data_IF_032444300211
#
_entry.id   IF_032444300211
#
_cell.length_a   1.000
_cell.length_b   1.000
_cell.length_c   1.000
_cell.angle_alpha   90.00
_cell.angle_beta   90.00
_cell.angle_gamma   90.00
#
_symmetry.space_group_name_H-M   'P 1'
#
loop_
_entity.id
_entity.type
_entity.pdbx_description
1 polymer ?
#
# COMPACT_ATOMS: atom_id res chain seq x y z
N UNK A 1 -12.03 4.15 -0.22
CA UNK A 1 -10.80 3.91 -0.30
C UNK A 1 -10.24 4.87 -1.47
N UNK A 2 -9.07 5.38 -0.47
CA UNK A 2 -8.28 6.42 -1.09
C UNK A 2 -6.66 6.10 -1.37
N UNK A 3 -6.14 5.30 -2.32
CA UNK A 3 -4.60 5.12 -2.13
C UNK A 3 -4.31 5.93 -3.12
N UNK A 4 -3.44 6.52 -2.91
CA UNK A 4 -2.67 7.87 -3.90
C UNK A 4 -1.08 6.38 -4.48
N UNK A 5 -1.65 6.34 -5.70
CA UNK A 5 -0.28 6.35 -6.52
C UNK A 5 0.86 7.25 -7.31
N UNK A 6 1.84 7.58 -6.52
CA UNK A 6 3.28 8.50 -7.06
C UNK A 6 3.84 7.94 -7.92
N UNK A 7 3.70 8.21 -9.43
CA UNK A 7 4.43 8.33 -10.65
C UNK A 7 4.98 9.72 -10.56
N UNK A 8 6.26 9.51 -9.93
CA UNK A 8 7.18 11.07 -9.95
C UNK A 8 8.10 10.61 -11.68
N UNK A 9 7.96 11.52 -12.32
CA UNK A 9 9.16 11.97 -13.23
C UNK A 9 9.33 13.35 -13.72
N UNK A 10 10.66 13.18 -13.73
CA UNK A 10 11.87 14.52 -14.17
C UNK A 10 10.98 15.57 -14.75
N UNK A 11 10.61 16.70 -13.98
CA UNK A 11 9.94 17.27 -14.54
C UNK A 11 8.27 17.20 -14.31
N UNK A 12 7.18 15.89 -14.64
CA UNK A 12 6.25 15.54 -14.55
C UNK A 12 6.06 14.93 -13.82
N UNK A 13 5.35 15.23 -12.83
CA UNK A 13 4.12 14.12 -11.64
C UNK A 13 2.80 13.32 -12.25
N UNK A 14 2.99 12.19 -12.43
CA UNK A 14 1.80 11.08 -12.76
C UNK A 14 0.73 10.62 -11.34
N UNK A 15 -0.48 11.00 -11.48
CA UNK A 15 -1.21 10.52 -10.15
C UNK A 15 -2.04 9.67 -10.78
N UNK A 16 -1.91 8.49 -10.54
CA UNK A 16 -2.76 7.55 -10.47
C UNK A 16 -3.84 7.47 -9.40
N UNK A 17 -5.26 7.29 -9.68
CA UNK A 17 -6.46 7.41 -8.19
C UNK A 17 -7.47 7.31 -9.18
N UNK A 18 -8.32 6.53 -7.84
CA UNK A 18 -9.74 5.82 -8.20
C UNK A 18 -10.77 7.26 -8.02
N UNK A 19 -10.46 8.49 -7.15
CA UNK A 19 -11.67 9.35 -6.99
C UNK A 19 -11.23 10.98 -8.02
N UNK A 20 -11.43 11.16 -8.39
CA UNK A 20 -11.24 12.47 -9.57
C UNK A 20 -11.68 13.46 -8.79
N UNK A 21 -12.35 13.73 -7.71
CA UNK A 21 -12.75 14.89 -6.41
C UNK A 21 -10.99 14.95 -6.16
N UNK A 22 -10.42 13.88 -5.10
CA UNK A 22 -9.56 14.24 -4.46
C UNK A 22 -8.22 14.23 -5.26
N UNK A 23 -8.26 13.98 -6.71
CA UNK A 23 -7.10 14.37 -7.82
C UNK A 23 -7.38 15.47 -8.16
N UNK A 24 -7.99 16.52 -8.01
CA UNK A 24 -8.65 17.86 -8.67
C UNK A 24 -7.64 18.53 -6.98
N UNK A 25 -8.12 18.11 -6.10
CA UNK A 25 -7.63 18.89 -4.51
C UNK A 25 -6.19 18.81 -4.74
N UNK A 26 -5.47 17.61 -4.70
CA UNK A 26 -4.48 17.18 -4.70
C UNK A 26 -3.24 18.10 -5.44
N UNK A 27 -4.05 18.53 -7.18
CA UNK A 27 -3.33 19.10 -7.73
C UNK A 27 -3.16 20.73 -7.83
N UNK A 28 -4.54 21.19 -7.58
CA UNK A 28 -4.12 22.83 -7.01
C UNK A 28 -3.04 23.30 -6.13
N UNK A 29 -2.87 22.25 -5.10
CA UNK A 29 -2.09 22.50 -4.26
C UNK A 29 -0.75 22.14 -4.35
N UNK A 30 -0.45 21.08 -5.15
CA UNK A 30 1.01 21.05 -5.71
C UNK A 30 1.43 21.80 -7.05
N UNK A 31 0.47 22.09 -7.76
CA UNK A 31 1.16 23.21 -8.94
C UNK A 31 1.50 24.83 -8.25
N UNK A 32 0.88 25.49 -6.99
CA UNK A 32 1.01 26.13 -6.51
C UNK A 32 2.85 26.26 -5.77
N UNK A 33 2.82 24.81 -5.20
CA UNK A 33 3.83 24.51 -4.25
C UNK A 33 4.84 24.15 -5.08
N UNK A 34 5.26 23.80 -6.29
CA UNK A 34 6.04 23.28 -6.76
C UNK A 34 5.78 23.16 -8.55
N UNK A 35 6.91 23.62 -9.52
CA UNK A 35 7.25 24.13 -10.64
C UNK A 35 7.23 22.85 -11.25
N UNK A 36 6.56 21.81 -11.81
CA UNK A 36 5.84 20.62 -12.07
C UNK A 36 4.44 20.56 -12.41
N UNK A 37 4.40 19.76 -14.05
CA UNK A 37 3.31 19.47 -14.63
C UNK A 37 3.08 18.13 -14.16
N UNK A 38 1.50 17.92 -14.18
CA UNK A 38 1.13 16.59 -13.18
C UNK A 38 -0.02 16.26 -14.34
N UNK A 39 0.18 14.81 -14.48
CA UNK A 39 -0.78 14.41 -15.47
C UNK A 39 -1.65 13.47 -14.60
N UNK A 40 -3.01 13.00 -14.83
CA UNK A 40 -4.11 12.35 -14.11
C UNK A 40 -4.69 11.02 -14.88
N UNK A 41 -4.80 10.19 -14.52
CA UNK A 41 -5.74 8.69 -15.24
C UNK A 41 -6.10 8.13 -13.55
N UNK A 42 -7.31 8.20 -13.65
CA UNK A 42 -8.39 7.85 -13.07
C UNK A 42 -8.66 6.14 -13.40
N UNK A 43 -8.67 5.26 -12.95
CA UNK A 43 -8.97 4.08 -13.24
C UNK A 43 -9.04 3.16 -11.41
N UNK A 44 -9.89 1.97 -11.75
CA UNK A 44 -10.11 1.25 -10.32
C UNK A 44 -9.55 -0.08 -10.30
N UNK A 45 -8.52 -0.21 -9.72
CA UNK A 45 -7.47 -1.22 -9.69
C UNK A 45 -7.99 -2.50 -9.06
N UNK A 46 -9.39 -2.67 -9.03
CA UNK A 46 -10.13 -4.18 -8.32
C UNK A 46 -10.54 -4.19 -10.08
N UNK A 47 -10.00 -3.79 -10.92
CA UNK A 47 -10.38 -4.31 -12.29
C UNK A 47 -9.43 -4.59 -13.14
N UNK A 48 -9.45 -5.68 -14.24
CA UNK A 48 -8.42 -5.46 -15.42
C UNK A 48 -8.13 -4.99 -16.45
N UNK A 49 -9.30 -4.26 -16.84
CA UNK A 49 -9.36 -3.61 -18.35
C UNK A 49 -8.68 -2.79 -18.22
N UNK A 50 -8.11 -1.94 -17.03
CA UNK A 50 -7.81 -0.66 -16.95
C UNK A 50 -6.42 -0.59 -17.71
N UNK A 51 -5.49 -1.64 -17.97
CA UNK A 51 -4.46 -1.34 -17.96
C UNK A 51 -3.98 -0.17 -19.55
N UNK A 52 -4.44 -0.76 -20.38
CA UNK A 52 -4.58 -0.73 -22.08
C UNK A 52 -4.37 1.44 -22.04
N UNK A 53 -5.69 1.71 -20.91
CA UNK A 53 -5.86 2.92 -20.65
C UNK A 53 -4.81 3.71 -19.52
N UNK A 54 -4.14 2.99 -19.22
CA UNK A 54 -3.18 3.31 -18.40
C UNK A 54 -1.82 3.41 -19.61
N UNK A 55 -1.24 2.60 -19.88
CA UNK A 55 -0.52 2.59 -21.05
C UNK A 55 -0.40 3.61 -21.75
N UNK A 56 -1.73 4.04 -22.57
CA UNK A 56 -2.29 4.81 -23.34
C UNK A 56 -1.87 6.48 -23.21
N UNK A 57 -2.33 6.76 -21.44
CA UNK A 57 -1.95 7.78 -20.86
C UNK A 57 -0.37 8.30 -20.16
N UNK A 58 0.34 7.02 -20.47
CA UNK A 58 2.31 6.98 -19.78
C UNK A 58 2.59 7.04 -21.82
N UNK A 59 2.23 6.99 -22.46
CA UNK A 59 2.68 6.85 -24.20
C UNK A 59 3.34 8.63 -23.99
N UNK A 60 4.63 8.62 -24.55
CA UNK A 60 5.51 9.96 -24.87
C UNK A 60 6.24 10.18 -23.43
N UNK A 61 5.94 9.49 -22.12
CA UNK A 61 6.56 9.89 -21.36
C UNK A 61 7.60 8.91 -21.05
N UNK A 62 9.04 10.14 -20.38
CA UNK A 62 9.91 9.31 -19.55
C UNK A 62 9.81 8.39 -18.23
N UNK A 63 9.34 7.30 -17.99
CA UNK A 63 8.74 7.34 -16.32
C UNK A 63 10.09 6.97 -15.66
N UNK A 64 10.75 8.03 -15.14
CA UNK A 64 11.96 7.85 -13.80
C UNK A 64 11.19 7.66 -13.00
N UNK A 65 10.58 7.40 -12.12
CA UNK A 65 10.37 6.74 -10.76
C UNK A 65 8.51 5.73 -10.38
N UNK A 66 8.55 5.05 -10.51
CA UNK A 66 7.30 4.62 -10.11
C UNK A 66 7.10 4.05 -8.36
N UNK A 67 5.97 4.34 -7.72
CA UNK A 67 5.39 4.45 -6.15
C UNK A 67 4.49 3.45 -6.62
N UNK A 68 4.67 1.73 -6.82
CA UNK A 68 3.43 0.74 -6.31
C UNK A 68 2.81 0.92 -5.25
N UNK A 69 2.11 2.18 -4.26
CA UNK A 69 1.26 2.34 -3.43
C UNK A 69 0.25 1.79 -2.91
N UNK A 70 -0.33 1.47 -4.04
CA UNK A 70 -1.57 1.19 -4.14
C UNK A 70 -2.28 -0.11 -3.74
N UNK A 71 -3.31 -0.21 -2.52
CA UNK A 71 -3.48 -1.22 -1.65
C UNK A 71 -4.38 -1.30 -1.00
N UNK A 72 -5.46 -2.26 -0.79
CA UNK A 72 -6.32 -2.56 0.30
C UNK A 72 -6.51 -3.41 0.89
N UNK A 73 -6.81 -3.34 2.24
CA UNK A 73 -6.87 -4.12 3.71
C UNK A 73 -8.21 -4.42 4.33
N UNK A 74 -8.24 -4.96 5.07
CA UNK A 74 -9.91 -5.27 6.05
C UNK A 74 -10.44 -3.96 6.26
N UNK A 75 -11.91 -4.11 6.16
CA UNK A 75 -12.84 -3.27 7.03
C UNK A 75 -12.60 -3.41 8.07
N UNK A 76 -12.48 -4.51 9.15
CA UNK A 76 -11.93 -5.36 10.12
C UNK A 76 -11.42 -6.52 10.37
N UNK A 77 -10.63 -7.30 11.19
CA UNK A 77 -10.25 -7.83 10.95
C UNK A 77 -11.42 -9.59 11.13
N UNK A 78 -11.32 -10.21 10.47
CA UNK A 78 -12.13 -11.29 10.55
C UNK A 78 -11.85 -13.00 10.46
N UNK A 79 -12.23 -14.01 10.54
CA UNK A 79 -12.35 -14.96 10.45
C UNK A 79 -12.15 -15.59 8.89
N UNK A 80 -11.11 -16.02 7.92
CA UNK A 80 -11.62 -16.35 6.38
C UNK A 80 -12.82 -16.65 6.05
N UNK A 81 -13.50 -17.47 6.38
CA UNK A 81 -14.79 -18.26 6.01
C UNK A 81 -15.94 -17.12 6.67
N UNK A 82 -15.58 -15.57 7.06
CA UNK A 82 -16.90 -15.15 7.62
C UNK A 82 -16.20 -14.17 7.53
N UNK A 83 -15.60 -13.71 6.58
CA UNK A 83 -15.23 -12.29 5.64
C UNK A 83 -16.80 -12.11 4.72
N UNK A 84 -17.44 -11.26 4.82
CA UNK A 84 -18.80 -11.15 4.02
C UNK A 84 -18.27 -11.11 2.43
N UNK A 85 -19.00 -11.57 1.54
CA UNK A 85 -18.83 -11.79 -0.14
C UNK A 85 -17.26 -12.22 -0.30
N UNK A 86 -17.17 -13.30 0.18
CA UNK A 86 -16.11 -13.58 0.12
C UNK A 86 -15.05 -13.87 -1.23
N UNK A 87 -15.72 -14.42 -2.26
CA UNK A 87 -15.43 -14.33 -3.75
C UNK A 87 -14.83 -13.38 -3.81
N UNK A 88 -15.50 -11.94 -4.03
CA UNK A 88 -15.74 -10.80 -4.58
C UNK A 88 -14.02 -10.31 -3.77
N UNK A 89 -13.97 -10.48 -2.71
CA UNK A 89 -13.37 -10.06 -1.78
C UNK A 89 -12.06 -10.46 -2.10
N UNK A 90 -11.92 -11.61 -2.29
CA UNK A 90 -10.73 -12.37 -2.61
C UNK A 90 -9.82 -11.56 -4.27
N UNK A 91 -11.21 -12.18 -4.76
CA UNK A 91 -10.91 -11.30 -6.38
C UNK A 91 -10.27 -9.93 -6.29
N UNK A 92 -10.73 -8.55 -5.41
CA UNK A 92 -10.72 -7.64 -5.59
C UNK A 92 -9.45 -7.67 -4.54
N UNK A 93 -8.94 -8.85 -3.78
CA UNK A 93 -7.69 -8.33 -2.66
C UNK A 93 -6.43 -8.62 -3.49
N UNK A 94 -6.40 -9.64 -4.44
CA UNK A 94 -5.68 -9.96 -5.70
C UNK A 94 -5.66 -9.07 -6.17
N UNK A 95 -6.57 -8.24 -7.12
CA UNK A 95 -6.50 -7.12 -8.38
C UNK A 95 -5.46 -5.99 -7.87
N UNK A 96 -6.07 -5.72 -6.42
CA UNK A 96 -5.82 -4.67 -6.01
C UNK A 96 -4.59 -4.66 -5.39
N UNK A 97 -3.56 -5.55 -4.70
CA UNK A 97 -2.98 -5.87 -3.69
C UNK A 97 -1.64 -6.61 -4.95
N UNK A 98 -1.68 -7.33 -5.42
CA UNK A 98 -1.00 -8.55 -6.67
C UNK A 98 -0.86 -8.10 -8.03
N UNK A 99 -1.88 -8.14 -8.19
CA UNK A 99 -1.82 -7.73 -10.09
C UNK A 99 -1.47 -6.15 -10.47
N UNK A 100 -1.85 -5.43 -9.69
CA UNK A 100 -1.73 -3.96 -9.39
C UNK A 100 0.18 -4.05 -9.86
N UNK A 101 0.22 -3.98 -8.92
CA UNK A 101 2.41 -3.93 -8.75
C UNK A 101 2.80 -4.73 -10.04
N UNK A 102 2.24 -5.83 -10.14
CA UNK A 102 2.76 -7.26 -11.20
C UNK A 102 2.61 -6.15 -12.56
N UNK A 103 1.54 -5.30 -13.16
CA UNK A 103 1.01 -4.87 -14.29
C UNK A 103 1.83 -3.48 -14.59
N UNK A 104 1.31 -2.66 -13.44
CA UNK A 104 2.37 -1.77 -13.45
C UNK A 104 4.07 -1.20 -13.39
N UNK A 105 4.09 -2.71 -12.81
CA UNK A 105 5.70 -2.57 -13.02
C UNK A 105 5.86 -2.90 -14.79
N UNK A 106 5.07 -4.08 -15.09
CA UNK A 106 6.02 -4.43 -16.43
C UNK A 106 5.64 -3.25 -17.80
N UNK A 107 4.90 -2.65 -17.17
CA UNK A 107 4.16 -1.12 -18.18
C UNK A 107 5.68 -0.10 -18.50
N UNK A 108 6.35 0.12 -17.19
CA UNK A 108 7.47 0.98 -16.92
C UNK A 108 8.84 0.25 -17.22
N UNK A 109 9.04 -0.70 -16.69
CA UNK A 109 10.41 -1.70 -16.14
C UNK A 109 11.21 -1.72 -17.52
N UNK A 110 10.21 -2.02 -18.51
CA UNK A 110 10.93 -2.34 -20.43
C UNK A 110 11.77 -1.02 -20.55
N UNK A 111 11.52 0.00 -20.63
CA UNK A 111 11.51 1.81 -21.18
C UNK A 111 12.92 1.77 -19.71
N UNK A 112 13.00 1.49 -18.77
CA UNK A 112 13.70 1.92 -17.43
C UNK A 112 15.19 1.14 -17.85
N UNK A 113 14.71 -0.39 -18.25
CA UNK A 113 15.95 -1.02 -19.03
C UNK A 113 16.61 -1.14 -19.80
N UNK A 114 16.10 -0.31 -21.01
CA UNK A 114 16.69 -0.25 -22.15
C UNK A 114 17.60 1.40 -22.12
N UNK A 115 17.13 2.01 -20.88
CA UNK A 115 17.72 3.53 -20.81
C UNK A 115 18.84 3.44 -19.13
N UNK A 116 19.05 2.05 -18.82
CA UNK A 116 19.49 1.46 -17.61
C UNK A 116 19.34 2.18 -16.10
N UNK A 117 18.01 2.78 -16.60
CA UNK A 117 18.20 4.03 -15.15
C UNK A 117 16.53 4.23 -14.67
N UNK A 118 16.34 3.86 -13.70
CA UNK A 118 15.09 3.74 -12.77
C UNK A 118 14.76 3.55 -11.52
N UNK A 119 13.99 3.77 -10.95
CA UNK A 119 13.16 3.61 -9.01
C UNK A 119 12.16 3.29 -9.41
N UNK A 120 11.85 2.18 -8.67
CA UNK A 120 10.80 1.51 -8.52
C UNK A 120 10.45 1.33 -6.77
N UNK A 121 9.66 2.03 -5.88
CA UNK A 121 9.70 1.54 -4.68
C UNK A 121 8.01 0.67 -4.78
N UNK A 122 7.94 -0.24 -4.35
CA UNK A 122 6.85 -1.44 -4.30
C UNK A 122 6.46 -0.94 -2.43
N UNK A 123 4.94 -0.68 -2.50
CA UNK A 123 5.12 -0.48 -1.27
C UNK A 123 4.03 -1.71 -0.13
N UNK A 124 4.83 -2.40 0.19
CA UNK A 124 4.18 -3.55 0.87
C UNK A 124 3.72 -3.57 2.58
N UNK A 125 4.23 -4.29 3.62
CA UNK A 125 3.66 -4.01 5.00
C UNK A 125 4.54 -4.84 5.70
N UNK A 126 4.97 -4.29 6.73
CA UNK A 126 5.38 -5.06 8.30
C UNK A 126 4.42 -6.89 8.19
N UNK A 127 3.59 -6.17 7.48
CA UNK A 127 2.38 -7.53 7.67
C UNK A 127 2.53 -8.70 6.75
N UNK A 128 3.59 -8.43 5.89
CA UNK A 128 4.17 -9.32 4.70
C UNK A 128 5.20 -10.14 5.85
N UNK A 129 5.46 -9.60 6.42
CA UNK A 129 7.37 -10.31 7.50
C UNK A 129 6.46 -11.74 8.19
N UNK A 130 5.23 -11.81 8.09
CA UNK A 130 4.88 -12.83 8.86
C UNK A 130 3.54 -13.21 9.16
N UNK A 131 3.01 -14.71 9.21
CA UNK A 131 1.78 -14.12 9.11
C UNK A 131 1.08 -13.61 10.30
N UNK A 132 -0.37 -13.32 10.02
CA UNK A 132 -0.89 -12.54 10.83
C UNK A 132 -2.54 -12.99 10.70
N UNK A 133 -2.44 -13.48 11.42
CA UNK A 133 -4.65 -14.19 11.91
C UNK A 133 -5.13 -12.93 11.91
N UNK A 134 -6.25 -13.62 10.82
CA UNK A 134 -7.54 -12.97 10.64
C UNK A 134 -7.92 -11.36 9.82
N UNK A 135 -5.91 -11.80 9.07
CA UNK A 135 -5.96 -10.58 7.51
C UNK A 135 -5.59 -11.60 6.99
N UNK A 136 -5.43 -12.39 6.98
CA UNK A 136 -4.64 -13.55 6.12
C UNK A 136 -4.65 -13.60 4.88
N UNK A 137 -5.24 -12.55 4.01
CA UNK A 137 -5.58 -12.21 2.96
C UNK A 137 -4.67 -11.44 2.39
N UNK A 138 -4.86 -10.26 3.04
CA UNK A 138 -3.69 -9.04 2.99
C UNK A 138 -2.59 -9.05 3.55
N UNK A 139 -1.77 -10.56 4.26
CA UNK A 139 -0.65 -10.17 4.85
C UNK A 139 0.05 -11.33 3.80
N UNK A 140 -0.90 -12.58 3.33
CA UNK A 140 -0.05 -13.36 2.04
C UNK A 140 0.22 -12.02 1.04
N UNK A 141 -0.60 -11.32 0.36
CA UNK A 141 -0.54 -10.38 -0.77
C UNK A 141 0.60 -9.08 -0.22
N UNK A 142 1.08 -8.92 0.92
CA UNK A 142 2.28 -7.90 1.19
C UNK A 142 3.51 -9.09 1.40
N UNK A 143 3.56 -10.22 1.67
CA UNK A 143 4.54 -10.81 1.66
C UNK A 143 4.96 -11.19 -0.14
N UNK A 144 3.69 -11.47 -1.00
CA UNK A 144 4.11 -11.34 -2.01
C UNK A 144 4.51 -9.97 -2.79
N UNK A 145 4.04 -8.96 -2.82
CA UNK A 145 4.74 -7.89 -2.67
C UNK A 145 6.45 -7.43 -2.78
N UNK A 146 6.37 -8.18 -1.22
CA UNK A 146 8.08 -8.31 -0.93
C UNK A 146 8.80 -9.13 -1.34
N UNK A 147 8.47 -10.07 -1.64
CA UNK A 147 9.29 -11.68 -2.55
C UNK A 147 9.64 -11.22 -4.21
N UNK A 148 8.55 -10.49 -4.70
CA UNK A 148 8.36 -10.00 -5.91
C UNK A 148 9.52 -8.79 -6.39
N UNK A 149 9.49 -7.87 -5.51
CA UNK A 149 10.40 -6.68 -5.61
C UNK A 149 11.66 -7.18 -5.26
N UNK A 150 11.99 -8.49 -4.18
CA UNK A 150 13.42 -8.89 -3.87
C UNK A 150 13.90 -9.25 -5.05
N UNK A 151 13.09 -10.09 -5.50
CA UNK A 151 13.46 -10.78 -6.93
C UNK A 151 13.62 -10.26 -8.26
N UNK A 152 13.02 -9.16 -8.09
CA UNK A 152 13.15 -8.05 -9.72
C UNK A 152 14.63 -7.35 -9.28
N UNK A 153 14.81 -6.72 -7.85
CA UNK A 153 15.93 -5.97 -7.33
C UNK A 153 17.32 -7.19 -8.00
N UNK A 154 17.43 -8.35 -7.81
CA UNK A 154 18.67 -9.18 -8.26
C UNK A 154 18.06 -9.42 -9.75
N UNK A 155 17.32 -9.77 -10.39
CA UNK A 155 16.95 -9.61 -11.74
C UNK A 155 18.21 -8.49 -12.76
N UNK A 156 17.37 -6.72 -12.06
CA UNK A 156 17.52 -5.55 -12.54
C UNK A 156 18.88 -5.02 -12.21
N UNK A 157 19.35 -5.49 -10.90
CA UNK A 157 20.66 -4.86 -9.62
C UNK A 157 21.38 -4.24 -11.35
N UNK A 158 21.98 -4.89 -11.75
CA UNK A 158 23.20 -4.51 -13.16
C UNK A 158 22.72 -4.12 -14.04
N UNK A 159 21.78 -3.59 -14.32
CA UNK A 159 20.74 -2.61 -15.02
C UNK A 159 20.86 -1.15 -14.74
N UNK A 160 21.30 -0.81 -13.57
CA UNK A 160 21.73 0.45 -13.01
C UNK A 160 19.95 1.11 -12.43
N UNK A 161 18.62 -0.13 -12.31
CA UNK A 161 17.71 0.11 -11.62
C UNK A 161 17.63 -0.19 -10.49
N UNK A 162 16.99 0.57 -9.77
CA UNK A 162 16.53 0.57 -8.16
C UNK A 162 15.07 -0.09 -7.76
N UNK A 163 15.23 -1.18 -7.21
CA UNK A 163 13.64 -1.64 -6.98
C UNK A 163 13.75 -1.85 -5.81
N UNK A 164 12.86 -1.21 -4.69
CA UNK A 164 13.09 -1.47 -3.48
C UNK A 164 11.50 -1.50 -2.85
N UNK A 165 11.48 -2.90 -1.80
CA UNK A 165 10.69 -3.22 -0.92
C UNK A 165 10.37 -2.47 0.35
N UNK A 166 9.02 -1.91 0.33
CA UNK A 166 9.16 -0.99 1.62
C UNK A 166 8.39 -1.48 2.31
N UNK A 167 8.52 -1.82 3.83
CA UNK A 167 7.47 -3.11 4.38
C UNK A 167 7.03 -1.54 5.55
N UNK A 168 6.02 -0.54 5.52
CA UNK A 168 6.12 0.10 7.08
C UNK A 168 5.39 -0.76 7.88
N UNK A 169 4.99 -0.18 8.99
CA UNK A 169 4.51 -0.51 10.30
C UNK A 169 3.51 0.37 10.50
N UNK A 170 2.20 0.73 11.21
CA UNK A 170 1.64 1.25 11.53
C UNK A 170 2.25 3.26 10.80
N UNK A 171 1.55 3.96 10.22
CA UNK A 171 1.55 5.10 9.59
C UNK A 171 0.36 5.95 10.00
N UNK A 172 0.17 7.18 10.13
CA UNK A 172 -0.93 8.09 10.02
C UNK A 172 -2.22 7.93 9.15
N UNK A 173 -2.45 7.39 9.04
CA UNK A 173 -3.37 7.43 7.68
C UNK A 173 -4.84 6.97 7.97
N UNK A 174 -5.55 7.62 6.57
CA UNK A 174 -6.80 7.12 7.26
C UNK A 174 -7.14 5.04 6.93
N UNK A 175 -6.42 4.89 5.92
CA UNK A 175 -6.42 3.37 6.26
C UNK A 175 -6.19 2.43 7.14
N UNK A 176 -5.38 3.32 8.37
CA UNK A 176 -4.91 2.69 9.37
C UNK A 176 -6.15 3.20 10.71
N UNK A 177 -7.06 3.88 10.67
CA UNK A 177 -8.05 4.89 11.05
C UNK A 177 -7.28 5.73 13.04
N UNK A 178 -5.53 5.43 12.51
CA UNK A 178 -5.15 6.32 13.45
C UNK A 178 -5.47 7.92 13.25
N UNK A 179 -5.64 8.58 14.53
CA UNK A 179 -5.73 10.04 14.71
C UNK A 179 -4.73 10.65 15.17
N UNK A 180 -4.52 10.33 16.21
CA UNK A 180 -2.54 11.18 16.60
C UNK A 180 -1.23 10.40 16.23
N UNK A 181 -0.40 10.82 15.78
CA UNK A 181 1.00 10.52 15.52
C UNK A 181 1.56 10.25 16.83
N UNK A 182 2.47 9.44 17.20
CA UNK A 182 3.57 8.55 18.16
C UNK A 182 4.74 8.34 17.11
N UNK A 183 6.08 8.05 18.35
CA UNK A 183 7.11 7.53 18.03
C UNK A 183 7.40 6.87 17.04
N UNK A 184 6.46 5.62 17.36
CA UNK A 184 6.50 4.49 16.15
C UNK A 184 5.29 4.79 15.58
N UNK A 185 4.30 5.88 15.13
CA UNK A 185 3.01 6.10 14.25
C UNK A 185 3.33 7.35 13.81
N UNK A 186 4.66 7.69 12.60
CA UNK A 186 4.73 8.70 12.35
C UNK A 186 3.64 9.67 11.08
N UNK A 187 3.56 10.36 10.89
CA UNK A 187 2.86 11.06 10.03
C UNK A 187 3.50 10.43 8.80
N UNK A 188 2.41 10.90 7.41
CA UNK A 188 3.23 10.37 6.07
C UNK A 188 4.11 10.88 5.74
N UNK A 189 4.29 12.04 6.14
CA UNK A 189 5.43 12.93 5.50
C UNK A 189 6.69 12.85 6.51
N UNK A 190 6.84 12.64 7.23
CA UNK A 190 7.50 11.89 8.56
C UNK A 190 8.27 11.09 7.82
N UNK A 191 7.24 10.04 7.45
CA UNK A 191 7.62 8.33 6.89
C UNK A 191 8.55 8.81 5.71
N UNK A 192 7.45 9.24 4.59
CA UNK A 192 8.25 9.47 3.46
C UNK A 192 9.30 9.89 3.09
N UNK A 193 9.88 11.57 4.11
CA UNK A 193 11.22 11.92 4.52
C UNK A 193 12.60 10.23 5.47
N UNK A 194 12.08 9.82 5.52
CA UNK A 194 12.93 8.76 6.27
C UNK A 194 13.55 8.06 5.32
N UNK A 195 12.16 7.54 4.50
CA UNK A 195 11.98 6.09 3.60
C UNK A 195 12.48 6.91 2.34
N UNK A 196 12.99 7.86 1.79
CA UNK A 196 13.21 8.59 0.82
C UNK A 196 15.10 8.36 1.37
N UNK A 197 15.02 8.19 2.52
CA UNK A 197 16.88 8.26 2.75
C UNK A 197 17.60 7.35 2.57
N UNK A 198 16.68 6.00 2.34
CA UNK A 198 17.51 4.37 1.94
C UNK A 198 16.76 4.32 1.04
N UNK A 199 16.53 4.72 -0.23
CA UNK A 199 16.39 4.70 -1.73
C UNK A 199 18.07 4.17 -2.28
N UNK A 200 18.31 3.40 -2.89
CA UNK A 200 19.34 2.98 -3.48
C UNK A 200 20.61 2.13 -2.38
N UNK A 201 20.14 2.46 -1.52
CA UNK A 201 20.70 2.07 -0.26
C UNK A 201 20.46 0.38 0.52
N UNK A 202 19.52 0.18 0.38
CA UNK A 202 18.72 -1.30 0.48
C UNK A 202 17.54 -1.76 -0.17
N UNK A 203 17.44 -2.88 -0.95
CA UNK A 203 17.02 -3.25 -1.60
C UNK A 203 15.16 -3.78 -0.66
N UNK A 204 14.94 -3.88 0.74
CA UNK A 204 14.46 -3.93 1.79
C UNK A 204 14.25 -3.05 2.79
N UNK A 205 13.40 -2.51 3.03
CA UNK A 205 13.46 -1.69 4.13
C UNK A 205 12.22 -1.64 5.10
N UNK A 206 12.37 -0.92 6.34
CA UNK A 206 10.74 -0.50 6.69
C UNK A 206 10.81 0.78 7.06
N UNK A 207 11.64 1.69 5.91
CA UNK A 207 11.67 3.17 5.81
C UNK A 207 11.71 4.29 7.02
N UNK A 208 11.29 3.85 8.06
CA UNK A 208 11.41 4.57 9.51
C UNK A 208 12.19 3.92 10.44
N UNK A 209 13.36 4.89 11.33
CA UNK A 209 13.95 3.58 12.06
C UNK A 209 13.47 3.13 13.01
N UNK A 210 12.27 3.70 13.90
CA UNK A 210 11.00 3.00 14.60
C UNK A 210 10.71 1.44 14.07
N UNK A 211 10.60 2.11 13.08
CA UNK A 211 9.83 0.82 12.70
C UNK A 211 10.98 -0.37 11.75
N UNK A 212 12.11 -0.06 11.40
CA UNK A 212 13.19 -1.00 11.16
C UNK A 212 14.01 -1.87 12.53
N UNK A 213 13.69 -1.25 13.88
CA UNK A 213 13.79 -1.60 14.69
C UNK A 213 12.72 -2.74 15.45
N UNK A 214 11.52 -2.21 15.25
CA UNK A 214 9.90 -3.47 15.85
C UNK A 214 10.40 -4.39 14.42
N UNK A 215 10.82 -3.93 13.26
CA UNK A 215 10.71 -5.31 11.88
C UNK A 215 12.30 -6.33 12.55
N UNK A 216 13.52 -5.42 12.96
CA UNK A 216 14.29 -6.38 13.28
C UNK A 216 13.94 -7.50 15.13
N UNK A 217 13.39 -7.15 15.95
CA UNK A 217 12.98 -7.23 16.77
C UNK A 217 11.61 -8.40 16.60
N UNK A 218 10.61 -7.99 16.10
CA UNK A 218 9.58 -9.59 15.31
C UNK A 218 10.32 -10.16 14.79
N UNK A 219 11.53 -10.34 13.56
CA UNK A 219 11.96 -11.21 12.64
C UNK A 219 12.94 -12.19 13.55
N UNK A 220 14.06 -11.60 14.41
CA UNK A 220 15.27 -11.91 14.58
C UNK A 220 15.29 -12.13 16.15
N UNK A 221 14.37 -11.73 16.99
CA UNK A 221 14.23 -11.95 18.61
C UNK A 221 13.34 -12.65 19.17
N UNK A 222 11.77 -11.64 18.66
CA UNK A 222 11.12 -12.78 19.27
C UNK A 222 11.02 -13.88 18.37
N UNK A 223 10.58 -15.12 18.67
CA UNK A 223 9.85 -16.80 17.97
C UNK A 223 8.68 -16.66 17.57
N UNK A 224 8.75 -17.01 16.53
CA UNK A 224 7.52 -16.36 15.20
C UNK A 224 6.56 -16.54 16.39
N UNK A 225 6.07 -17.71 16.47
CA UNK A 225 4.78 -18.14 17.03
C UNK A 225 4.49 -17.52 18.43
N UNK A 226 5.01 -16.66 19.35
CA UNK A 226 4.98 -15.03 20.10
C UNK A 226 4.17 -14.46 19.18
N UNK A 227 5.01 -14.33 18.09
CA UNK A 227 4.40 -12.68 17.09
C UNK A 227 3.09 -12.88 16.64
N UNK A 228 2.86 -14.37 16.17
CA UNK A 228 1.93 -14.35 15.61
C UNK A 228 0.64 -14.59 16.45
N UNK A 229 1.01 -15.77 17.74
CA UNK A 229 0.50 -15.37 19.04
C UNK A 229 -0.36 -13.89 19.30
N UNK A 230 0.66 -13.19 19.54
CA UNK A 230 0.52 -11.69 20.00
C UNK A 230 -0.58 -10.91 18.70
N UNK A 231 -0.27 -10.93 17.70
CA UNK A 231 -1.28 -10.57 16.62
C UNK A 231 -2.49 -10.61 16.13
N UNK A 232 -2.65 -12.20 16.61
CA UNK A 232 -4.08 -12.69 16.68
C UNK A 232 -5.26 -12.55 17.70
N UNK A 233 -4.37 -12.11 19.08
CA UNK A 233 -5.01 -11.67 19.91
C UNK A 233 -5.39 -10.04 20.30
N UNK A 234 -4.55 -9.13 19.54
CA UNK A 234 -4.78 -8.10 19.16
C UNK A 234 -5.77 -7.49 18.07
N UNK A 235 -5.61 -8.52 16.71
CA UNK A 235 -7.08 -8.60 15.95
C UNK A 235 -8.49 -9.34 16.36
N UNK A 236 -8.60 -9.98 17.15
CA UNK A 236 -9.61 -10.50 18.04
C UNK A 236 -10.43 -9.58 19.02
N UNK A 237 -8.85 -8.71 19.49
CA UNK A 237 -9.81 -7.62 20.12
C UNK A 237 -10.39 -6.73 19.39
N UNK A 238 -9.71 -6.14 18.16
CA UNK A 238 -10.27 -5.39 17.25
C UNK A 238 -11.58 -5.87 16.73
N UNK A 239 -11.94 -7.21 16.20
CA UNK A 239 -12.87 -7.71 15.80
C UNK A 239 -14.13 -7.47 16.69
N UNK A 240 -13.77 -7.90 17.79
CA UNK A 240 -15.11 -7.96 19.17
C UNK A 240 -15.48 -6.35 18.69
N UNK A 241 -14.39 -5.51 18.85
CA UNK A 241 -14.88 -4.10 18.85
C UNK A 241 -15.55 -3.81 18.11
N UNK A 242 -15.32 -4.06 16.99
CA UNK A 242 -15.89 -3.39 15.76
C UNK A 242 -17.46 -4.34 15.81
N UNK A 243 -17.63 -6.06 16.04
CA UNK A 243 -18.84 -6.22 15.59
C UNK A 243 -19.75 -5.53 16.80
N UNK A 244 -19.61 -5.41 18.29
CA UNK A 244 -20.08 -4.52 19.59
C UNK A 244 -20.32 -3.29 18.64
N UNK A 245 -19.52 -2.44 18.08
CA UNK A 245 -19.79 -1.27 17.61
C UNK A 245 -20.92 -1.29 16.14
N UNK A 246 -21.46 -2.41 15.92
CA UNK A 246 -21.83 -2.48 14.45
C UNK A 246 -23.17 -2.58 15.43
N UNK A 247 -23.39 -4.00 15.86
CA UNK A 247 -25.19 -4.17 16.81
C UNK A 247 -25.47 -2.83 17.77
N UNK A 248 -24.91 -1.93 18.36
CA UNK A 248 -25.33 -1.01 18.80
C UNK A 248 -26.00 0.03 17.67
N UNK A 249 -25.08 0.39 16.67
CA UNK A 249 -25.51 1.19 15.60
C UNK A 249 -26.87 0.85 15.04
N UNK A 250 -27.32 -0.75 14.85
CA UNK A 250 -28.33 -1.44 14.00
C UNK A 250 -29.43 -1.39 14.74
N UNK A 251 -29.35 -1.52 16.22
CA UNK A 251 -29.97 -1.38 17.56
C UNK A 251 -30.71 0.16 17.56
N UNK A 252 -29.62 0.87 17.71
CA UNK A 252 -30.11 2.48 17.42
C UNK A 252 -30.77 2.95 16.33
N UNK A 253 -30.88 2.30 15.11
CA UNK A 253 -31.19 2.51 14.04
C UNK A 253 -32.88 1.80 13.58
N UNK A 254 -32.40 0.95 14.17
CA UNK A 254 -33.93 -0.09 14.44
C UNK A 254 -34.64 0.31 15.34
N UNK A 255 -34.57 0.75 16.66
CA UNK A 255 -35.11 2.06 17.34
C UNK A 255 -36.05 3.24 17.26
N UNK A 256 -34.90 3.76 16.17
CA UNK A 256 -35.44 5.25 15.47
C UNK A 256 -36.64 4.52 14.57
N UNK A 257 -36.70 3.53 13.89
CA UNK A 257 -37.61 2.83 12.85
C UNK A 257 -39.13 2.54 13.49
N UNK A 258 -39.14 2.15 14.88
CA UNK A 258 -40.21 2.25 15.13
C UNK A 258 -40.51 2.90 16.32
N UNK A 259 -40.39 4.26 16.29
CA UNK A 259 -40.50 5.27 17.00
C UNK A 259 -41.44 6.10 15.80
N UNK A 260 -41.24 5.79 14.60
CA UNK A 260 -41.82 7.38 13.77
C UNK A 260 -43.20 6.16 12.92
#
# INVERSE_FOLDING_TARGET
CSVVTHLVVGLFSTIINVNEVILKNIFIAKKHQFKVETRTIAVDFGRSDIYEKIDAGLAGLEIGVLVNNVGVSYSYPEYYLHIPDLDNFITYMINVNITSVCQMTRLVLPRMAERSKGVILNISSASGMYPVPLLTVYSASKAFVDFFSRGLQEEYRRQGIIIQSVLPFFVVTKMTRIKKPTFDKPTPERYVAAELSTVGLQSQTNGYFPHAVMGWITTKVVPINIVIFLGAAMNRVQRTGYLNRRRLREQKNGASLKSD
#
